data_IF_166815931243
#
_entry.id   IF_166815931243
#
_cell.length_a   1.000
_cell.length_b   1.000
_cell.length_c   1.000
_cell.angle_alpha   90.00
_cell.angle_beta   90.00
_cell.angle_gamma   90.00
#
_symmetry.space_group_name_H-M   'P 1'
#
loop_
_entity.id
_entity.type
_entity.pdbx_description
1 polymer ?
#
# COMPACT_ATOMS: atom_id res chain seq x y z
N UNK A 1 -14.28 -12.50 -0.34
CA UNK A 1 -15.06 -11.28 0.43
C UNK A 1 -13.58 -10.73 0.86
N UNK A 2 -13.89 -9.12 0.55
CA UNK A 2 -13.27 -8.17 0.86
C UNK A 2 -13.84 -6.88 2.41
N UNK A 3 -12.84 -7.68 3.33
CA UNK A 3 -13.43 -6.75 4.49
C UNK A 3 -12.55 -5.31 4.82
N UNK A 4 -13.07 -4.13 4.95
CA UNK A 4 -12.18 -3.08 5.44
C UNK A 4 -12.67 -2.47 6.67
N UNK A 5 -11.60 -2.31 7.35
CA UNK A 5 -11.51 -1.61 8.41
C UNK A 5 -10.67 -0.24 8.31
N UNK A 6 -11.22 0.89 8.68
CA UNK A 6 -10.47 2.40 7.94
C UNK A 6 -10.85 3.45 9.47
N UNK A 7 -9.80 4.23 9.11
CA UNK A 7 -9.84 5.31 10.17
C UNK A 7 -9.06 6.41 9.49
N UNK A 8 -9.96 7.80 9.53
CA UNK A 8 -8.70 8.90 9.33
C UNK A 8 -9.63 10.22 9.92
N UNK A 9 -8.60 11.64 9.80
CA UNK A 9 -9.11 12.81 10.26
C UNK A 9 -8.49 13.99 9.43
N UNK A 10 -9.30 14.57 9.37
CA UNK A 10 -8.88 16.23 9.28
C UNK A 10 -7.65 16.98 9.83
N UNK A 11 -6.66 17.42 9.80
CA UNK A 11 -5.45 17.69 10.32
C UNK A 11 -5.52 19.22 10.03
N UNK A 12 -5.01 19.51 8.96
CA UNK A 12 -5.19 20.95 8.62
C UNK A 12 -6.28 21.66 7.53
N UNK A 13 -6.91 21.02 7.02
CA UNK A 13 -7.94 20.87 6.06
C UNK A 13 -9.43 20.31 6.59
N UNK A 14 -10.48 20.67 6.26
CA UNK A 14 -11.88 20.26 6.31
C UNK A 14 -12.07 18.94 5.56
N UNK A 15 -10.94 18.13 4.68
CA UNK A 15 -10.83 17.56 3.58
C UNK A 15 -9.76 16.25 4.77
N UNK A 16 -10.10 14.64 4.33
CA UNK A 16 -9.35 14.11 5.13
C UNK A 16 -8.05 14.33 5.36
N UNK A 17 -7.03 14.27 5.74
CA UNK A 17 -5.51 14.44 5.75
C UNK A 17 -4.40 13.28 5.47
N UNK A 18 -5.01 12.29 6.78
CA UNK A 18 -4.52 11.05 6.92
C UNK A 18 -5.78 9.79 7.52
N UNK A 19 -5.08 9.07 6.26
CA UNK A 19 -6.42 7.62 6.44
C UNK A 19 -5.04 6.48 6.92
N UNK A 20 -5.72 5.45 7.55
CA UNK A 20 -5.31 4.19 7.80
C UNK A 20 -6.45 2.92 7.37
N UNK A 21 -5.71 2.02 6.65
CA UNK A 21 -7.08 0.83 6.18
C UNK A 21 -6.33 -0.06 6.96
N UNK A 22 -7.16 -1.28 7.20
CA UNK A 22 -6.96 -2.48 7.36
C UNK A 22 -7.86 -3.41 6.56
N UNK A 23 -7.21 -4.25 5.57
CA UNK A 23 -7.77 -4.62 4.69
C UNK A 23 -7.70 -6.27 4.71
N UNK A 24 -9.00 -7.03 4.72
CA UNK A 24 -8.70 -8.49 4.70
C UNK A 24 -9.03 -9.35 3.35
N UNK A 25 -8.37 -9.62 2.65
CA UNK A 25 -8.65 -10.57 1.48
C UNK A 25 -9.35 -12.23 1.61
N UNK A 26 -10.19 -12.97 1.08
CA UNK A 26 -10.40 -13.92 0.83
C UNK A 26 -9.47 -14.97 1.00
N UNK A 27 -8.45 -15.01 0.35
CA UNK A 27 -7.21 -15.88 0.25
C UNK A 27 -6.56 -15.97 1.50
N UNK A 28 -6.65 -14.89 2.56
CA UNK A 28 -6.22 -14.56 3.80
C UNK A 28 -5.21 -13.63 3.83
N UNK A 29 -5.17 -12.92 3.29
CA UNK A 29 -4.20 -11.95 3.09
C UNK A 29 -4.55 -10.88 3.60
N UNK A 30 -3.24 -9.86 4.48
CA UNK A 30 -4.23 -8.88 5.33
C UNK A 30 -3.03 -7.64 4.67
N UNK A 31 -3.49 -6.59 4.44
CA UNK A 31 -2.58 -5.16 4.03
C UNK A 31 -3.04 -4.40 5.03
N UNK A 32 -2.42 -3.37 5.40
CA UNK A 32 -2.18 -2.42 6.58
C UNK A 32 -1.82 -1.18 5.57
N UNK A 33 -2.77 -0.14 4.89
CA UNK A 33 -2.46 0.80 4.06
C UNK A 33 -2.31 2.18 5.08
N UNK A 34 -1.84 3.35 4.75
CA UNK A 34 -1.61 4.23 5.49
C UNK A 34 -1.30 5.54 3.99
N UNK A 35 -2.31 6.24 4.17
CA UNK A 35 -2.32 7.92 3.05
C UNK A 35 -2.40 8.85 4.09
N UNK A 36 -1.02 9.89 3.52
CA UNK A 36 -1.09 11.23 4.52
C UNK A 36 -0.30 11.92 3.21
N UNK A 37 -1.19 13.54 3.18
CA UNK A 37 -0.47 14.17 2.55
C UNK A 37 -0.12 15.71 3.95
N UNK A 38 0.07 14.98 4.96
CA UNK A 38 0.17 15.48 6.13
C UNK A 38 1.85 15.26 7.09
N UNK A 39 1.88 14.53 6.40
CA UNK A 39 3.14 13.70 6.57
C UNK A 39 4.64 14.68 6.04
N UNK A 40 5.55 15.22 6.83
CA UNK A 40 6.96 15.77 6.77
C UNK A 40 8.10 15.11 5.92
N UNK A 41 7.88 13.87 5.00
CA UNK A 41 8.73 13.35 4.69
C UNK A 41 7.89 12.62 3.90
N UNK A 42 8.01 12.50 2.11
CA UNK A 42 7.64 12.07 1.66
C UNK A 42 8.00 10.66 1.27
N UNK A 43 7.20 9.53 1.31
CA UNK A 43 7.30 8.25 1.46
C UNK A 43 6.13 7.50 0.68
N UNK A 44 6.72 6.57 -0.18
CA UNK A 44 6.38 5.50 -0.99
C UNK A 44 6.78 4.27 -0.41
N UNK A 45 6.14 3.18 0.26
CA UNK A 45 6.79 2.06 0.99
C UNK A 45 5.33 0.70 1.01
N UNK A 46 6.14 -0.17 0.47
CA UNK A 46 5.20 -1.23 0.49
C UNK A 46 6.29 -2.21 1.26
N UNK A 47 5.71 -3.33 2.06
CA UNK A 47 6.67 -4.54 2.76
C UNK A 47 5.66 -5.47 2.90
N UNK A 48 6.09 -6.60 2.52
CA UNK A 48 5.43 -8.04 1.90
C UNK A 48 6.22 -8.65 3.44
N UNK A 49 5.32 -9.77 4.04
CA UNK A 49 5.78 -10.58 4.78
C UNK A 49 5.17 -12.38 4.68
N UNK A 50 6.12 -13.06 4.42
CA UNK A 50 6.01 -14.23 3.99
C UNK A 50 6.20 -15.48 4.97
N UNK A 51 6.01 -16.47 5.09
CA UNK A 51 6.63 -17.36 5.90
C UNK A 51 7.87 -17.49 6.74
N UNK A 52 8.96 -17.49 5.32
CA UNK A 52 9.68 -17.42 4.86
C UNK A 52 11.04 -16.34 4.40
N UNK A 53 10.11 -15.21 4.17
CA UNK A 53 10.61 -13.75 3.55
C UNK A 53 9.68 -12.79 3.92
N UNK A 54 10.49 -11.57 3.96
CA UNK A 54 10.36 -10.70 4.48
C UNK A 54 10.95 -9.19 2.86
N UNK A 55 10.17 -8.92 2.17
CA UNK A 55 10.12 -7.83 1.34
C UNK A 55 10.29 -6.13 1.81
N UNK A 56 10.83 -5.54 1.18
CA UNK A 56 10.88 -4.16 1.47
C UNK A 56 11.09 -3.11 0.39
N UNK A 57 10.03 -2.63 -0.35
CA UNK A 57 10.19 -1.40 -1.36
C UNK A 57 9.69 -0.13 -0.91
N UNK A 58 11.51 0.35 -1.39
CA UNK A 58 11.11 1.81 -1.15
C UNK A 58 11.24 2.71 -2.63
N UNK A 59 9.85 2.54 -2.69
CA UNK A 59 9.51 3.33 -4.58
C UNK A 59 10.54 4.86 -4.61
N UNK A 60 10.26 5.43 -3.24
CA UNK A 60 10.95 6.70 -3.49
C UNK A 60 12.46 6.50 -3.32
N UNK A 61 13.32 5.99 -2.75
CA UNK A 61 14.60 5.61 -2.98
C UNK A 61 14.98 4.76 -4.14
N UNK A 62 13.94 4.24 -4.71
CA UNK A 62 14.09 2.51 -5.69
C UNK A 62 15.09 1.83 -5.54
N UNK A 63 14.81 1.79 -4.01
CA UNK A 63 15.51 0.06 -3.30
C UNK A 63 14.51 -0.91 -2.82
N UNK A 64 14.98 -1.85 -3.28
CA UNK A 64 14.46 -3.33 -2.87
C UNK A 64 15.48 -3.97 -2.12
N UNK A 65 15.02 -4.69 -0.77
CA UNK A 65 15.39 -5.49 0.29
C UNK A 65 14.86 -6.55 0.38
N UNK A 66 15.47 -7.66 -0.03
CA UNK A 66 14.72 -9.20 0.38
C UNK A 66 15.55 -9.71 1.45
N UNK A 67 15.11 -10.16 2.52
CA UNK A 67 15.04 -10.71 3.51
C UNK A 67 15.05 -12.40 3.78
N UNK A 68 15.87 -13.32 3.58
CA UNK A 68 15.25 -14.61 3.88
C UNK A 68 15.93 -15.89 4.64
N UNK A 69 14.94 -16.56 5.23
CA UNK A 69 15.55 -17.50 6.24
C UNK A 69 16.70 -18.28 5.57
N UNK A 70 17.66 -18.43 6.11
CA UNK A 70 18.89 -18.92 5.76
C UNK A 70 18.57 -20.54 6.11
N UNK A 71 19.16 -21.32 5.15
CA UNK A 71 18.62 -22.82 5.85
C UNK A 71 20.62 -23.08 6.31
N UNK A 72 19.95 -23.97 7.41
CA UNK A 72 21.60 -24.39 8.73
C UNK A 72 21.15 -23.72 9.89
N UNK A 73 22.39 -23.82 10.73
CA UNK A 73 22.78 -23.60 12.34
C UNK A 73 23.31 -22.76 11.68
N UNK A 74 22.61 -21.29 12.40
CA UNK A 74 22.87 -19.86 12.69
C UNK A 74 23.98 -19.35 13.44
N UNK A 75 24.88 -18.90 13.86
CA UNK A 75 26.20 -18.71 14.67
C UNK A 75 24.83 -18.57 16.21
N UNK A 76 25.33 -19.12 17.32
CA UNK A 76 24.43 -18.59 18.37
C UNK A 76 24.72 -17.06 18.48
N UNK A 77 23.44 -16.53 18.85
CA UNK A 77 22.92 -14.63 18.87
C UNK A 77 22.90 -14.50 17.41
N UNK A 78 23.37 -15.26 16.39
CA UNK A 78 22.56 -14.25 15.04
C UNK A 78 21.17 -14.65 14.25
N UNK A 79 20.89 -14.01 13.66
CA UNK A 79 19.38 -14.09 12.99
C UNK A 79 19.77 -14.82 12.10
N UNK A 80 19.52 -16.13 11.66
CA UNK A 80 20.26 -17.14 10.41
C UNK A 80 19.21 -15.96 9.32
N UNK A 81 19.36 -15.89 8.76
CA UNK A 81 18.94 -14.82 7.69
C UNK A 81 19.84 -14.55 6.92
N UNK A 82 19.58 -14.34 5.17
CA UNK A 82 19.96 -13.79 3.98
C UNK A 82 19.35 -12.60 3.57
N UNK A 83 20.45 -11.43 3.76
CA UNK A 83 19.53 -9.99 2.87
C UNK A 83 20.30 -9.86 1.94
N UNK A 84 19.25 -9.48 0.80
CA UNK A 84 19.84 -9.12 -0.36
C UNK A 84 19.14 -7.57 -0.59
N UNK A 85 19.79 -6.60 -0.97
CA UNK A 85 19.79 -5.11 -1.28
C UNK A 85 20.00 -4.65 -2.79
N UNK A 86 18.99 -4.82 -3.59
CA UNK A 86 19.15 -4.14 -5.06
C UNK A 86 18.40 -2.81 -5.19
N UNK A 87 19.58 -1.99 -5.78
CA UNK A 87 19.09 -0.54 -6.18
C UNK A 87 18.70 -0.37 -7.33
N UNK A 88 17.58 -0.08 -7.52
CA UNK A 88 16.85 0.04 -9.15
C UNK A 88 17.36 0.91 -9.68
N UNK A 89 17.49 1.62 -11.05
CA UNK A 89 18.21 2.97 -11.32
C UNK A 89 16.77 3.90 -11.46
N UNK A 90 17.45 5.19 -11.84
CA UNK A 90 16.50 5.86 -11.14
C UNK A 90 16.27 6.92 -13.25
N UNK A 91 14.56 6.03 -13.29
CA UNK A 91 13.76 5.71 -14.32
C UNK A 91 12.54 6.76 -14.52
N UNK A 92 12.39 7.63 -15.53
CA UNK A 92 10.93 8.16 -15.72
C UNK A 92 9.75 7.28 -15.73
N UNK A 93 8.88 7.18 -14.51
CA UNK A 93 8.02 6.31 -14.20
C UNK A 93 6.81 6.92 -15.09
N UNK A 94 7.12 8.51 -15.47
CA UNK A 94 5.32 8.54 -16.26
C UNK A 94 6.13 7.99 -18.07
N UNK A 95 6.64 8.31 -18.18
CA UNK A 95 7.77 8.21 -19.65
C UNK A 95 7.51 6.15 -19.92
N UNK A 96 7.70 5.64 -19.18
CA UNK A 96 8.01 4.29 -18.87
C UNK A 96 6.53 4.01 -19.10
N UNK A 97 5.12 4.28 -18.36
CA UNK A 97 3.64 3.85 -18.68
C UNK A 97 3.70 4.62 -20.24
N UNK A 98 4.25 5.57 -20.48
CA UNK A 98 3.16 5.89 -21.34
C UNK A 98 3.76 5.08 -22.95
N UNK A 99 5.52 4.65 -22.75
CA UNK A 99 6.08 3.68 -23.65
C UNK A 99 5.54 2.30 -23.45
N UNK A 100 5.20 1.60 -22.56
CA UNK A 100 4.35 0.30 -22.58
C UNK A 100 2.90 0.24 -22.90
N UNK A 101 2.46 1.44 -22.89
CA UNK A 101 0.76 1.47 -23.47
C UNK A 101 0.97 1.42 -24.69
N UNK A 102 1.86 2.55 -25.55
CA UNK A 102 2.04 2.54 -27.06
C UNK A 102 2.47 1.40 -27.64
N UNK A 103 3.37 0.52 -26.44
CA UNK A 103 3.68 -0.80 -27.42
C UNK A 103 2.73 -2.13 -26.93
N UNK A 104 1.80 -1.99 -26.23
CA UNK A 104 0.53 -2.60 -26.38
C UNK A 104 -0.30 -2.54 -27.26
N UNK A 105 -0.30 -0.99 -28.15
CA UNK A 105 -1.47 -0.66 -28.97
C UNK A 105 -0.40 -0.75 -30.20
N UNK A 106 1.04 -1.24 -29.94
CA UNK A 106 1.64 -1.41 -31.27
C UNK A 106 1.35 -2.92 -31.91
N UNK A 107 1.07 -4.17 -30.74
CA UNK A 107 1.72 -5.23 -30.46
C UNK A 107 0.15 -6.02 -30.33
N UNK A 108 -0.63 -5.32 -30.30
CA UNK A 108 -2.03 -6.13 -29.69
C UNK A 108 -2.19 -6.95 -28.22
N UNK A 109 -0.72 -6.82 -27.61
CA UNK A 109 -0.87 -7.26 -26.48
C UNK A 109 -1.41 -6.46 -25.24
N UNK A 110 -2.33 -6.93 -24.41
CA UNK A 110 -3.03 -7.05 -23.52
C UNK A 110 -1.43 -6.07 -21.94
N UNK A 111 -2.03 -4.95 -21.55
CA UNK A 111 -1.04 -4.06 -20.77
C UNK A 111 -1.35 -5.19 -19.31
N UNK A 112 0.17 -4.91 -19.05
CA UNK A 112 0.32 -5.34 -17.62
C UNK A 112 -0.47 -4.66 -16.33
N UNK A 113 -1.05 -3.81 -16.13
CA UNK A 113 -2.04 -3.33 -15.50
C UNK A 113 -3.51 -3.19 -16.31
N UNK A 114 -4.40 -3.68 -16.44
CA UNK A 114 -5.52 -3.20 -16.96
C UNK A 114 -6.59 -2.62 -16.47
N UNK A 115 -7.01 -1.85 -17.35
CA UNK A 115 -8.41 -1.26 -16.74
C UNK A 115 -9.17 -1.53 -15.82
N UNK A 116 -9.74 -3.01 -15.95
CA UNK A 116 -10.19 -3.73 -14.43
C UNK A 116 -9.65 -3.55 -13.49
N UNK A 117 -8.06 -4.02 -13.36
CA UNK A 117 -7.10 -4.03 -12.35
C UNK A 117 -7.19 -2.55 -11.65
N UNK A 118 -7.11 -1.29 -12.69
CA UNK A 118 -7.26 0.20 -12.17
C UNK A 118 -9.23 0.37 -11.48
N UNK A 119 -9.97 -0.09 -11.99
CA UNK A 119 -10.76 -0.06 -11.38
C UNK A 119 -11.11 -0.38 -9.71
N UNK A 120 -10.44 -1.71 -9.46
CA UNK A 120 -10.84 -2.44 -8.59
C UNK A 120 -9.94 -1.68 -7.65
N UNK A 121 -9.10 -1.03 -8.26
CA UNK A 121 -8.13 -0.37 -6.88
C UNK A 121 -9.33 0.98 -6.33
N UNK A 122 -9.44 1.58 -7.23
CA UNK A 122 -10.51 2.64 -7.02
C UNK A 122 -11.80 2.08 -6.30
N UNK A 123 -12.56 1.59 -6.91
CA UNK A 123 -13.79 0.43 -6.06
C UNK A 123 -13.14 0.37 -4.35
N UNK A 124 -11.69 0.04 -4.08
CA UNK A 124 -11.40 0.09 -3.03
C UNK A 124 -10.85 0.71 -2.30
N UNK A 125 -9.98 1.80 -3.01
CA UNK A 125 -10.48 3.16 -2.62
C UNK A 125 -11.47 4.05 -1.96
N UNK A 126 -12.31 4.07 -2.63
CA UNK A 126 -13.72 4.66 -2.76
C UNK A 126 -14.31 4.25 -1.32
N UNK A 127 -14.49 2.38 -1.41
CA UNK A 127 -15.11 2.38 0.26
C UNK A 127 -14.20 2.36 1.35
N UNK A 128 -12.65 2.43 1.48
CA UNK A 128 -12.35 3.03 2.61
C UNK A 128 -12.45 4.92 2.52
N UNK A 129 -12.67 5.60 1.54
CA UNK A 129 -12.71 6.74 2.06
C UNK A 129 -14.66 6.74 2.59
N UNK A 130 -15.28 6.05 1.93
CA UNK A 130 -16.76 6.09 2.72
C UNK A 130 -16.74 5.45 3.94
N UNK A 131 -15.83 4.78 4.47
CA UNK A 131 -15.66 3.85 5.42
C UNK A 131 -15.07 5.10 6.78
N UNK A 132 -14.48 5.95 6.13
CA UNK A 132 -13.61 6.62 6.96
C UNK A 132 -14.82 7.95 7.21
N UNK A 133 -15.59 8.09 5.83
CA UNK A 133 -16.02 9.38 6.14
C UNK A 133 -17.61 8.83 7.74
N UNK A 134 -17.98 7.73 7.24
CA UNK A 134 -18.73 7.51 8.58
C UNK A 134 -18.49 6.88 9.70
N UNK A 135 -17.46 6.70 10.10
CA UNK A 135 -16.52 6.73 11.28
C UNK A 135 -16.64 8.39 11.82
N UNK A 136 -15.84 9.55 10.75
CA UNK A 136 -15.80 10.70 11.25
C UNK A 136 -17.28 11.44 11.33
N UNK A 137 -18.28 10.90 10.72
CA UNK A 137 -19.62 11.19 11.41
C UNK A 137 -20.02 10.53 12.47
N UNK A 138 -19.86 9.31 12.97
CA UNK A 138 -20.03 8.86 14.32
C UNK A 138 -19.02 9.63 15.11
N UNK A 139 -18.34 10.06 15.16
CA UNK A 139 -17.49 10.76 16.14
C UNK A 139 -17.58 12.31 16.46
N UNK A 140 -18.21 13.05 15.37
CA UNK A 140 -18.91 13.67 15.50
C UNK A 140 -20.11 14.03 16.30
N UNK A 141 -21.01 12.85 16.24
CA UNK A 141 -22.28 12.68 16.63
C UNK A 141 -21.98 12.77 18.48
N UNK A 142 -20.83 11.46 18.89
CA UNK A 142 -20.48 11.15 20.68
C UNK A 142 -19.96 12.62 20.67
N UNK A 143 -19.31 13.61 20.18
CA UNK A 143 -18.45 14.59 20.43
C UNK A 143 -19.99 16.02 21.00
N UNK A 144 -21.02 15.84 20.11
CA UNK A 144 -21.82 16.17 20.13
C UNK A 144 -23.18 16.41 21.55
N UNK A 145 -22.78 15.06 21.91
CA UNK A 145 -23.81 14.08 22.89
C UNK A 145 -25.05 13.69 22.83
N UNK A 146 -24.45 13.70 21.51
CA UNK A 146 -25.75 12.58 20.71
C UNK A 146 -25.40 11.52 20.88
N UNK A 147 -25.50 10.73 21.90
CA UNK A 147 -25.41 9.06 21.52
C UNK A 147 -26.79 8.57 20.79
N UNK A 148 -26.28 7.64 19.75
CA UNK A 148 -27.25 6.65 19.55
C UNK A 148 -27.59 5.43 19.97
#
# INVERSE_FOLDING_TARGET
MLTIDAVGTPVFSDAIDIANARIRFANGCVVNATASRVSLRMERKMRIFEDDAYLSLDLQQKILTLIRKREGSGTPGQLPVQIEEQRLEQGDALKAEIEAFLECIRTGRPPTVSGEDGLAALETAMRITEQVNESLAARRLTEAGLDV
#
